data_IF_391867308611
#
_entry.id   IF_391867308611
#
_cell.length_a   1.000
_cell.length_b   1.000
_cell.length_c   1.000
_cell.angle_alpha   90.00
_cell.angle_beta   90.00
_cell.angle_gamma   90.00
#
_symmetry.space_group_name_H-M   'P 1'
#
loop_
_entity.id
_entity.type
_entity.pdbx_description
1 polymer ?
#
# COMPACT_ATOMS: atom_id res chain seq x y z
N UNK A 1 0.65 -38.14 -0.24
CA UNK A 1 0.18 -36.92 0.50
C UNK A 1 1.04 -35.77 0.74
N UNK A 2 1.47 -35.20 0.26
CA UNK A 2 2.66 -34.21 -0.40
C UNK A 2 2.11 -32.98 0.49
N UNK A 3 3.11 -33.04 2.00
CA UNK A 3 3.11 -31.91 2.88
C UNK A 3 4.08 -31.11 2.12
N UNK A 4 3.80 -30.07 1.66
CA UNK A 4 4.80 -28.91 1.71
C UNK A 4 4.94 -28.16 2.42
N UNK A 5 6.28 -28.09 3.06
CA UNK A 5 7.67 -27.32 4.15
C UNK A 5 6.99 -26.00 4.83
N UNK A 6 6.29 -25.99 6.32
CA UNK A 6 6.33 -25.03 6.59
C UNK A 6 7.39 -24.16 6.91
N UNK A 7 8.70 -24.32 6.61
CA UNK A 7 9.85 -23.66 6.78
C UNK A 7 10.01 -22.28 5.88
N UNK A 8 9.53 -22.61 4.64
CA UNK A 8 9.29 -21.41 3.77
C UNK A 8 8.52 -19.95 4.14
N UNK A 9 7.81 -20.39 4.88
CA UNK A 9 7.27 -18.78 5.16
C UNK A 9 7.70 -18.56 7.30
N UNK A 10 7.98 -19.46 7.18
CA UNK A 10 8.90 -18.98 8.68
C UNK A 10 10.14 -17.63 8.23
N UNK A 11 10.72 -18.72 7.38
CA UNK A 11 12.21 -17.70 7.29
C UNK A 11 11.69 -15.98 6.26
N UNK A 12 10.90 -16.11 5.88
CA UNK A 12 9.93 -14.94 5.20
C UNK A 12 9.90 -13.92 6.90
N UNK A 13 9.35 -14.56 7.64
CA UNK A 13 8.60 -13.95 9.22
C UNK A 13 10.31 -13.66 9.89
N UNK A 14 11.17 -14.39 9.72
CA UNK A 14 12.19 -14.05 10.56
C UNK A 14 12.93 -12.45 10.17
N UNK A 15 12.82 -12.41 8.06
CA UNK A 15 13.47 -11.41 7.52
C UNK A 15 12.89 -10.57 7.65
N UNK A 16 11.55 -10.59 8.20
CA UNK A 16 11.16 -9.45 8.36
C UNK A 16 10.98 -8.59 9.40
N UNK A 17 11.21 -9.55 10.65
CA UNK A 17 11.80 -9.56 11.88
C UNK A 17 12.92 -8.66 12.11
N UNK A 18 13.94 -9.37 11.24
CA UNK A 18 15.40 -8.61 11.12
C UNK A 18 15.43 -7.40 10.49
N UNK A 19 14.15 -7.27 9.19
CA UNK A 19 14.46 -5.85 8.83
C UNK A 19 13.91 -5.07 9.47
N UNK A 20 12.73 -4.98 10.60
CA UNK A 20 12.27 -4.01 11.09
C UNK A 20 13.21 -3.47 12.18
N UNK A 21 14.20 -4.73 12.41
CA UNK A 21 15.31 -3.60 13.65
C UNK A 21 16.13 -3.29 12.50
N UNK A 22 16.44 -3.42 11.56
CA UNK A 22 17.50 -2.68 10.89
C UNK A 22 16.91 -1.33 10.68
N UNK A 23 15.46 -1.09 11.15
CA UNK A 23 14.88 -0.15 10.73
C UNK A 23 15.23 0.85 11.29
N UNK A 24 15.18 0.25 12.84
CA UNK A 24 15.21 1.07 13.67
C UNK A 24 16.65 1.75 14.42
N UNK A 25 17.29 0.92 13.58
CA UNK A 25 19.26 1.17 13.44
C UNK A 25 19.24 2.34 12.03
N UNK A 26 18.71 2.58 11.08
CA UNK A 26 18.86 3.31 10.37
C UNK A 26 18.32 4.69 10.22
N UNK A 27 17.18 4.69 11.17
CA UNK A 27 16.15 5.79 11.64
C UNK A 27 17.05 6.23 12.52
N UNK A 28 17.56 5.73 13.19
CA UNK A 28 18.47 6.17 14.70
C UNK A 28 19.86 6.59 13.88
N UNK A 29 20.59 6.21 13.26
CA UNK A 29 21.56 6.54 12.63
C UNK A 29 21.72 7.69 11.62
N UNK A 30 20.37 7.85 10.63
CA UNK A 30 19.97 9.17 10.23
C UNK A 30 19.59 10.47 10.59
N UNK A 31 19.17 10.13 12.57
CA UNK A 31 19.07 11.31 13.35
C UNK A 31 20.37 11.83 13.56
N UNK A 32 21.25 10.80 13.54
CA UNK A 32 22.86 11.07 14.05
C UNK A 32 23.82 11.83 13.24
N UNK A 33 23.23 11.81 12.36
CA UNK A 33 24.46 11.91 10.80
C UNK A 33 24.34 13.18 10.74
N UNK A 34 23.34 14.10 11.25
CA UNK A 34 23.67 15.64 11.45
C UNK A 34 23.15 16.01 9.98
N UNK A 35 22.32 15.54 9.52
CA UNK A 35 22.32 15.93 7.60
C UNK A 35 23.60 15.03 6.91
N UNK A 36 24.07 14.15 7.25
CA UNK A 36 25.37 13.71 6.67
C UNK A 36 26.37 13.99 6.72
N UNK A 37 26.83 14.65 7.63
CA UNK A 37 28.31 15.52 7.99
C UNK A 37 28.88 14.87 8.81
N UNK A 38 28.54 13.71 9.48
CA UNK A 38 29.25 13.05 10.39
C UNK A 38 28.90 11.32 9.40
N UNK A 39 30.33 10.71 8.57
CA UNK A 39 30.62 9.73 8.52
C UNK A 39 30.07 8.47 9.03
N UNK A 40 30.35 8.37 9.69
CA UNK A 40 29.98 6.75 10.63
C UNK A 40 28.85 6.79 10.54
N UNK A 41 27.82 7.61 11.21
CA UNK A 41 26.46 7.84 11.52
C UNK A 41 26.08 7.35 9.91
N UNK A 42 26.35 8.30 9.26
CA UNK A 42 25.78 8.17 7.53
C UNK A 42 25.88 6.90 7.07
N UNK A 43 27.38 6.26 7.11
CA UNK A 43 27.32 5.22 6.49
C UNK A 43 26.44 3.83 7.52
N UNK A 44 26.64 3.77 8.71
CA UNK A 44 25.66 2.95 9.33
C UNK A 44 24.21 3.06 8.82
N UNK A 45 23.59 4.15 8.48
CA UNK A 45 22.19 4.72 8.04
C UNK A 45 22.35 4.27 6.47
N UNK A 46 22.93 4.04 5.62
CA UNK A 46 22.96 3.86 4.11
C UNK A 46 23.04 1.87 4.14
N UNK A 47 23.61 1.88 5.38
CA UNK A 47 24.34 0.29 5.11
C UNK A 47 23.14 -0.34 5.45
N UNK A 48 22.61 -0.13 6.99
CA UNK A 48 21.15 -0.69 7.27
C UNK A 48 19.87 -0.07 7.22
N UNK A 49 19.70 0.77 5.89
CA UNK A 49 18.46 1.39 5.33
C UNK A 49 18.63 -0.15 4.01
N UNK A 50 19.71 -0.10 3.29
CA UNK A 50 19.90 -0.97 2.20
C UNK A 50 19.66 -2.44 3.01
N UNK A 51 20.31 -2.84 3.72
CA UNK A 51 19.67 -4.72 3.73
C UNK A 51 18.24 -4.18 4.51
N UNK A 52 17.97 -3.38 5.34
CA UNK A 52 16.27 -3.08 5.75
C UNK A 52 15.60 -3.12 4.66
N UNK A 53 15.55 -2.92 3.25
CA UNK A 53 14.74 -2.57 2.32
C UNK A 53 14.99 -3.92 1.71
N UNK A 54 16.17 -4.58 1.51
CA UNK A 54 16.04 -5.92 0.86
C UNK A 54 15.37 -6.78 1.94
N UNK A 55 15.57 -6.84 2.82
CA UNK A 55 15.09 -7.82 4.05
C UNK A 55 13.46 -8.04 4.36
N UNK A 56 12.76 -6.68 3.74
CA UNK A 56 10.80 -6.20 3.33
C UNK A 56 11.17 -6.85 2.39
N UNK A 57 11.87 -6.30 1.27
CA UNK A 57 11.56 -6.63 0.00
C UNK A 57 11.29 -8.45 -0.24
N UNK A 58 12.26 -9.27 0.33
CA UNK A 58 12.46 -10.47 0.07
C UNK A 58 10.74 -11.12 0.93
N UNK A 59 10.70 -10.73 2.12
CA UNK A 59 9.63 -10.95 3.01
C UNK A 59 7.91 -10.35 2.21
N UNK A 60 8.61 -9.50 1.83
CA UNK A 60 6.80 -9.21 0.43
C UNK A 60 6.82 -10.36 -0.58
N UNK A 61 7.52 -11.19 -0.92
CA UNK A 61 7.48 -11.94 -2.05
C UNK A 61 6.66 -13.47 -1.43
N UNK A 62 6.48 -13.37 -0.09
CA UNK A 62 5.53 -14.19 0.92
C UNK A 62 4.78 -13.66 1.85
N UNK A 63 5.02 -12.60 1.59
CA UNK A 63 3.50 -11.62 2.71
C UNK A 63 3.15 -11.01 2.19
N UNK A 64 1.58 -10.80 2.27
CA UNK A 64 1.10 -9.52 1.68
C UNK A 64 1.68 -8.60 1.83
N UNK A 65 1.59 -7.24 0.82
CA UNK A 65 2.69 -6.12 0.96
C UNK A 65 1.63 -5.56 2.42
N UNK A 66 0.81 -4.94 2.29
CA UNK A 66 0.22 -4.38 3.36
C UNK A 66 0.19 -4.98 4.61
N UNK A 67 0.28 -6.35 5.13
CA UNK A 67 0.99 -7.20 6.07
C UNK A 67 2.30 -6.90 6.67
N UNK A 68 3.24 -6.79 5.44
CA UNK A 68 4.94 -7.21 5.15
C UNK A 68 4.80 -5.38 5.98
N UNK A 69 4.63 -4.56 5.11
CA UNK A 69 4.59 -3.00 5.45
C UNK A 69 4.60 -2.89 6.89
N UNK A 70 3.48 -2.81 6.99
CA UNK A 70 2.48 -2.51 8.60
C UNK A 70 3.54 -3.10 9.86
N UNK A 71 4.12 -4.81 9.33
CA UNK A 71 4.54 -4.80 10.36
C UNK A 71 6.07 -4.22 10.56
N UNK A 72 6.65 -4.25 9.76
CA UNK A 72 7.86 -3.31 9.41
C UNK A 72 7.82 -2.06 10.02
N UNK A 73 7.26 -1.23 9.57
CA UNK A 73 7.17 -0.08 10.46
C UNK A 73 6.63 0.01 11.87
N UNK A 74 5.89 -1.14 11.72
CA UNK A 74 5.35 -1.21 13.44
C UNK A 74 6.43 -1.36 14.24
N UNK A 75 7.38 -2.66 14.10
CA UNK A 75 9.14 -2.69 14.89
C UNK A 75 9.43 -1.28 14.62
N UNK A 76 9.99 -1.12 13.59
CA UNK A 76 11.07 0.37 13.76
C UNK A 76 10.32 1.11 14.29
N UNK A 77 9.15 1.61 14.22
CA UNK A 77 8.91 2.90 15.40
C UNK A 77 8.92 2.12 16.82
N UNK A 78 8.43 0.84 16.65
CA UNK A 78 8.60 0.96 18.21
C UNK A 78 10.05 0.90 18.98
N UNK A 79 10.92 0.19 18.02
CA UNK A 79 12.44 0.15 18.60
C UNK A 79 13.25 1.51 18.38
N UNK A 80 12.57 2.39 17.57
CA UNK A 80 13.41 3.75 17.53
C UNK A 80 13.11 4.68 18.55
N UNK A 81 12.22 4.56 19.19
CA UNK A 81 11.37 5.55 20.11
C UNK A 81 11.70 4.98 21.34
N UNK A 82 11.64 3.53 21.46
CA UNK A 82 12.07 3.13 22.71
C UNK A 82 13.74 3.01 23.29
N UNK A 83 13.99 3.05 22.31
CA UNK A 83 15.91 3.24 22.14
C UNK A 83 16.18 4.74 22.08
N UNK A 84 15.39 5.87 21.74
CA UNK A 84 15.25 6.60 21.85
C UNK A 84 15.49 7.62 22.86
N UNK A 85 14.33 6.72 24.05
CA UNK A 85 13.96 6.97 25.61
C UNK A 85 15.03 6.43 26.24
N UNK A 86 15.28 4.85 26.15
CA UNK A 86 16.38 4.53 26.75
C UNK A 86 17.56 5.18 27.27
N UNK A 87 17.79 5.96 25.56
CA UNK A 87 19.44 6.66 25.90
C UNK A 87 19.07 7.93 26.43
N UNK A 88 17.87 8.17 26.75
CA UNK A 88 17.74 9.57 27.31
C UNK A 88 17.63 10.69 25.62
N UNK A 89 17.82 10.25 24.90
CA UNK A 89 17.84 11.25 23.66
C UNK A 89 16.81 11.97 23.13
N UNK A 90 14.96 11.49 23.67
CA UNK A 90 13.81 11.94 23.85
C UNK A 90 13.76 11.89 25.51
N UNK A 91 12.68 13.14 26.00
CA UNK A 91 12.07 12.82 26.96
C UNK A 91 10.73 12.20 26.64
N UNK A 92 10.41 11.18 27.81
CA UNK A 92 9.24 10.62 27.75
C UNK A 92 7.81 11.68 27.62
N UNK A 93 6.95 11.00 26.47
CA UNK A 93 5.74 12.11 26.70
C UNK A 93 4.53 10.92 26.54
N UNK A 94 3.60 11.50 27.04
CA UNK A 94 2.71 10.27 27.66
C UNK A 94 1.72 10.40 26.25
N UNK A 95 1.85 12.04 25.44
CA UNK A 95 1.21 11.67 24.17
C UNK A 95 2.26 11.42 22.97
N UNK A 96 3.07 11.47 22.94
CA UNK A 96 4.04 10.23 21.89
C UNK A 96 3.22 9.00 21.97
N UNK A 97 3.64 8.77 23.14
CA UNK A 97 3.67 7.65 23.28
C UNK A 97 2.18 6.70 23.11
N UNK A 98 1.02 7.41 22.91
CA UNK A 98 -0.32 7.42 22.72
C UNK A 98 -0.13 7.64 21.10
N UNK A 99 0.01 8.49 20.49
CA UNK A 99 0.12 8.46 19.18
C UNK A 99 1.00 7.49 18.33
N UNK A 100 2.15 6.57 19.14
CA UNK A 100 2.66 5.61 18.32
C UNK A 100 1.78 4.30 18.90
N UNK A 101 1.43 4.55 19.73
CA UNK A 101 0.15 3.29 19.81
C UNK A 101 -0.91 3.64 18.77
N UNK A 102 -1.20 4.48 18.74
CA UNK A 102 -2.13 4.18 17.29
C UNK A 102 -1.39 4.24 15.97
N UNK A 103 -0.23 4.35 15.80
CA UNK A 103 0.03 3.81 14.47
C UNK A 103 0.01 2.35 14.46
N UNK A 104 0.58 1.89 15.91
CA UNK A 104 0.34 0.57 16.24
C UNK A 104 -0.63 -0.45 15.76
N UNK A 105 -1.78 0.68 16.55
CA UNK A 105 -3.22 0.05 16.65
C UNK A 105 -3.73 0.02 14.63
N UNK A 106 -3.40 1.42 14.02
CA UNK A 106 -3.95 1.09 12.57
C UNK A 106 -3.14 0.50 12.05
N UNK A 107 -2.14 -0.17 12.28
CA UNK A 107 -1.51 -1.39 11.72
C UNK A 107 -2.33 -2.54 11.84
N UNK A 108 -2.25 -2.75 13.23
CA UNK A 108 -2.97 -4.22 13.40
C UNK A 108 -4.64 -4.02 12.81
N UNK A 109 -5.20 -3.02 12.99
CA UNK A 109 -6.71 -3.09 12.05
C UNK A 109 -6.27 -3.17 10.80
N UNK A 110 -5.63 -2.97 10.40
CA UNK A 110 -5.32 -3.31 8.93
C UNK A 110 -5.18 -4.70 8.46
N UNK A 111 -4.26 -5.36 9.60
CA UNK A 111 -4.11 -6.71 9.59
C UNK A 111 -5.72 -7.75 9.47
N UNK A 112 -5.88 -7.21 10.46
CA UNK A 112 -7.41 -7.52 10.62
C UNK A 112 -8.28 -7.59 9.53
N UNK A 113 -8.60 -6.83 8.31
CA UNK A 113 -9.51 -6.89 7.25
C UNK A 113 -8.81 -7.67 6.50
N UNK A 114 -9.68 -8.11 5.67
CA UNK A 114 -9.34 -9.38 4.53
C UNK A 114 -9.19 -8.49 3.39
N UNK A 115 -7.76 -8.95 2.70
CA UNK A 115 -7.34 -8.35 1.48
C UNK A 115 -8.57 -9.24 0.58
N UNK A 116 -8.60 -8.07 -0.39
CA UNK A 116 -9.41 -8.47 -1.50
C UNK A 116 -8.92 -9.70 -2.29
N UNK A 117 -9.03 -10.51 -3.17
CA UNK A 117 -8.75 -11.18 -3.92
C UNK A 117 -7.80 -10.15 -4.91
N UNK A 118 -6.64 -10.20 -5.46
CA UNK A 118 -6.15 -9.39 -6.32
C UNK A 118 -6.61 -10.58 -7.59
N UNK A 119 -7.07 -8.95 -8.46
CA UNK A 119 -7.34 -9.28 -9.61
C UNK A 119 -6.05 -9.24 -10.43
N UNK A 120 -6.42 -10.34 -11.49
CA UNK A 120 -5.41 -10.56 -12.20
C UNK A 120 -4.86 -9.20 -13.22
N UNK A 121 -3.48 -8.97 -13.56
CA UNK A 121 -3.76 -7.50 -14.58
C UNK A 121 -3.78 -8.77 -15.56
N UNK A 122 -5.19 -8.44 -15.88
CA UNK A 122 -5.35 -8.67 -17.71
C UNK A 122 -5.65 -7.51 -18.73
N UNK A 123 -5.18 -7.96 -19.43
CA UNK A 123 -5.02 -6.85 -20.80
C UNK A 123 -5.74 -5.34 -21.02
N UNK A 124 -6.86 -5.89 -20.50
CA UNK A 124 -7.89 -4.47 -20.48
C UNK A 124 -7.24 -3.19 -19.56
N UNK A 125 -6.41 -3.15 -18.71
CA UNK A 125 -6.42 -1.96 -18.15
C UNK A 125 -4.88 -1.11 -19.44
N UNK A 126 -4.08 -1.70 -20.41
CA UNK A 126 -4.19 -1.49 -21.51
C UNK A 126 -4.51 -1.07 -22.96
N UNK A 127 -6.29 -1.18 -22.71
CA UNK A 127 -6.78 -0.58 -23.77
C UNK A 127 -7.01 0.78 -23.59
N UNK A 128 -6.46 1.33 -24.11
CA UNK A 128 -6.80 2.85 -24.24
C UNK A 128 -8.15 3.47 -24.65
N UNK A 129 -8.76 4.31 -24.29
CA UNK A 129 -10.32 4.36 -24.71
C UNK A 129 -10.07 4.77 -26.41
N UNK A 130 -11.26 3.41 -26.92
CA UNK A 130 -11.54 3.77 -28.44
C UNK A 130 -11.92 4.73 -28.57
N UNK A 131 -11.32 5.43 -29.58
CA UNK A 131 -11.47 7.44 -30.06
C UNK A 131 -12.37 7.07 -30.85
N UNK A 132 -13.49 5.71 -31.27
CA UNK A 132 -14.11 5.85 -31.79
C UNK A 132 -15.65 6.04 -31.09
N UNK A 133 -15.37 5.54 -29.70
CA UNK A 133 -16.74 5.65 -28.74
C UNK A 133 -17.25 6.83 -28.84
N UNK A 134 -16.60 7.86 -28.21
CA UNK A 134 -16.57 9.43 -28.39
C UNK A 134 -17.00 9.72 -29.56
N UNK A 135 -16.94 9.60 -30.88
CA UNK A 135 -17.63 9.87 -31.79
C UNK A 135 -18.69 9.74 -32.43
N UNK A 136 -19.21 8.86 -31.69
CA UNK A 136 -20.39 7.81 -31.87
C UNK A 136 -21.17 8.26 -30.67
N UNK A 137 -20.99 9.10 -29.39
CA UNK A 137 -21.70 9.22 -28.51
C UNK A 137 -22.47 10.96 -28.76
N UNK A 138 -21.48 11.97 -29.85
CA UNK A 138 -21.29 12.71 -30.18
C UNK A 138 -22.05 13.10 -31.26
N UNK A 139 -22.68 11.67 -31.88
CA UNK A 139 -23.54 12.03 -32.90
C UNK A 139 -25.00 11.72 -32.70
N UNK A 140 -24.80 10.91 -31.60
CA UNK A 140 -26.65 9.97 -30.80
C UNK A 140 -26.55 11.66 -29.99
N UNK A 141 -25.94 12.23 -29.32
CA UNK A 141 -26.46 13.92 -28.63
C UNK A 141 -26.85 14.45 -29.50
N UNK A 142 -26.53 14.28 -31.11
CA UNK A 142 -26.83 15.47 -31.90
C UNK A 142 -28.22 15.15 -32.82
N UNK A 143 -28.68 13.67 -32.47
CA UNK A 143 -29.98 13.30 -33.08
C UNK A 143 -31.28 13.63 -32.23
N UNK A 144 -31.97 14.83 -32.06
CA UNK A 144 -33.13 15.26 -32.36
C UNK A 144 -34.41 14.00 -32.04
N UNK A 145 -35.16 14.37 -30.72
CA UNK A 145 -36.31 12.87 -30.89
C UNK A 145 -37.13 13.66 -31.77
N UNK A 146 -37.25 12.05 -32.95
CA UNK A 146 -38.13 12.89 -34.13
C UNK A 146 -39.75 12.17 -33.46
N UNK A 147 -40.57 13.26 -33.71
CA UNK A 147 -41.90 13.48 -32.86
C UNK A 147 -42.82 12.50 -33.87
N UNK A 148 -43.40 11.59 -33.27
CA UNK A 148 -44.40 10.82 -34.37
C UNK A 148 -45.57 11.70 -35.11
N UNK A 149 -45.27 11.25 -36.08
CA UNK A 149 -46.31 12.01 -37.24
C UNK A 149 -47.86 11.49 -37.36
N UNK A 150 -48.61 12.32 -36.63
CA UNK A 150 -49.87 12.29 -36.78
C UNK A 150 -50.50 11.24 -37.41
N UNK A 151 -51.31 10.42 -37.40
CA UNK A 151 -51.75 9.65 -38.38
C UNK A 151 -53.48 9.63 -38.91
N UNK A 152 -53.30 10.65 -39.85
CA UNK A 152 -54.73 11.33 -40.55
C UNK A 152 -55.67 10.17 -40.13
N UNK A 153 -56.73 9.52 -39.54
CA UNK A 153 -57.77 8.50 -40.01
C UNK A 153 -59.18 9.43 -40.81
N UNK A 154 -58.96 9.69 -42.10
CA UNK A 154 -59.83 10.16 -42.96
C UNK A 154 -60.67 9.07 -43.63
N UNK A 155 -61.67 9.23 -43.45
CA UNK A 155 -63.01 8.41 -44.54
C UNK A 155 -63.12 6.41 -43.81
N UNK A 156 -64.62 5.60 -44.61
CA UNK A 156 -65.51 6.71 -44.98
C UNK A 156 -66.92 5.80 -44.06
N UNK A 157 -68.00 6.46 -44.44
CA UNK A 157 -69.08 5.41 -44.49
C UNK A 157 -69.42 4.68 -45.54
N UNK A 158 -70.42 3.77 -45.10
CA UNK A 158 -71.15 2.77 -45.78
C UNK A 158 -71.69 1.74 -45.25
N UNK A 159 -73.23 1.83 -45.57
CA UNK A 159 -74.38 1.02 -45.11
C UNK A 159 -74.79 1.05 -43.42
#
# INVERSE_FOLDING_TARGET
>A
MARTAPTRTASAWIALLASGVLEAVWATALGRSHGFTEPLPSLVFLVSLALSMAGLGWAAKRIPIGTAYAVWVGIGAALTVGFALATGAEAFSPLKALFLAGIVLAVVGLKLLPSPPSAPIGPAQDAAPDPSASDQRLSDAGAAPRRPRGRASGRAGAR
#
